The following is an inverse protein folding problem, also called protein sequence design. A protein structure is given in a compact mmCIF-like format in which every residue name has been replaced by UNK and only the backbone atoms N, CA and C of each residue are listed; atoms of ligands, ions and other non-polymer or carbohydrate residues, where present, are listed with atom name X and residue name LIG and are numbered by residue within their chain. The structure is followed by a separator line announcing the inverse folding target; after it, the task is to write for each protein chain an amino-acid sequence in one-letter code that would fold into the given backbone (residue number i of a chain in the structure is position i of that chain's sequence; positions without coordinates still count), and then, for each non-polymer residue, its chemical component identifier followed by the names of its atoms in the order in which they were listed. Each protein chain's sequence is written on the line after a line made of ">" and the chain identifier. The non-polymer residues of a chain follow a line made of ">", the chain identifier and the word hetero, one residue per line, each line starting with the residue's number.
data_IF_908227931987
#
_entry.id   IF_908227931987
#
_cell.length_a   1.000
_cell.length_b   1.000
_cell.length_c   1.000
_cell.angle_alpha   90.00
_cell.angle_beta   90.00
_cell.angle_gamma   90.00
#
_symmetry.space_group_name_H-M   'P 1'
#
loop_
_entity.id
_entity.type
_entity.pdbx_description
1 polymer ?
#
# COMPACT_ATOMS: atom_id res chain seq x y z
N UNK A 1 8.51 0.16 15.40
CA UNK A 1 7.72 -0.15 14.20
C UNK A 1 7.99 0.89 13.10
N UNK A 2 7.83 0.51 11.82
CA UNK A 2 8.16 1.34 10.66
C UNK A 2 6.91 2.06 10.11
N UNK A 3 6.52 3.14 10.80
CA UNK A 3 5.41 4.00 10.41
C UNK A 3 5.59 4.59 8.99
N UNK A 4 4.49 4.65 8.21
CA UNK A 4 4.43 5.20 6.85
C UNK A 4 3.09 5.88 6.63
N UNK A 5 3.12 7.21 6.53
CA UNK A 5 1.95 8.09 6.38
C UNK A 5 1.95 8.80 5.02
N UNK A 6 0.87 8.63 4.26
CA UNK A 6 0.78 8.97 2.83
C UNK A 6 -0.51 9.72 2.48
N UNK A 7 -0.49 10.32 1.28
CA UNK A 7 -1.38 11.38 0.84
C UNK A 7 -2.18 10.95 -0.40
N UNK A 8 -3.32 10.35 -0.10
CA UNK A 8 -4.28 9.72 -1.01
C UNK A 8 -5.44 10.67 -1.38
N UNK A 9 -6.41 10.18 -2.17
CA UNK A 9 -7.65 10.89 -2.50
C UNK A 9 -8.88 9.97 -2.48
N UNK A 10 -10.07 10.59 -2.50
CA UNK A 10 -11.36 9.98 -2.16
C UNK A 10 -11.61 8.64 -2.87
N UNK A 11 -11.47 8.59 -4.19
CA UNK A 11 -11.58 7.35 -5.01
C UNK A 11 -10.65 6.24 -4.55
N UNK A 12 -9.36 6.56 -4.44
CA UNK A 12 -8.31 5.62 -4.03
C UNK A 12 -8.57 5.06 -2.62
N UNK A 13 -9.08 5.89 -1.70
CA UNK A 13 -9.52 5.47 -0.37
C UNK A 13 -10.78 4.59 -0.41
N UNK A 14 -11.81 5.04 -1.12
CA UNK A 14 -13.13 4.39 -1.20
C UNK A 14 -13.09 3.04 -1.91
N UNK A 15 -12.22 2.86 -2.90
CA UNK A 15 -11.93 1.58 -3.52
C UNK A 15 -11.32 0.57 -2.52
N UNK A 16 -10.46 1.02 -1.60
CA UNK A 16 -9.95 0.18 -0.50
C UNK A 16 -10.96 -0.06 0.63
N UNK A 17 -11.81 0.93 0.93
CA UNK A 17 -12.96 0.78 1.85
C UNK A 17 -14.02 -0.20 1.34
N UNK A 18 -14.31 -0.17 0.04
CA UNK A 18 -15.23 -1.09 -0.61
C UNK A 18 -14.72 -2.55 -0.56
N UNK A 19 -13.40 -2.76 -0.70
CA UNK A 19 -12.76 -4.05 -0.49
C UNK A 19 -12.81 -4.46 0.99
N UNK A 20 -12.52 -3.53 1.90
CA UNK A 20 -12.56 -3.77 3.34
C UNK A 20 -13.95 -4.19 3.85
N UNK A 21 -15.04 -3.69 3.27
CA UNK A 21 -16.40 -4.14 3.59
C UNK A 21 -16.66 -5.63 3.24
N UNK A 22 -15.90 -6.22 2.31
CA UNK A 22 -15.86 -7.68 2.04
C UNK A 22 -15.28 -8.48 3.22
N UNK A 23 -14.24 -7.92 3.86
CA UNK A 23 -13.63 -8.39 5.13
C UNK A 23 -14.43 -7.99 6.37
N UNK A 24 -15.50 -7.21 6.18
CA UNK A 24 -16.43 -6.67 7.20
C UNK A 24 -15.85 -5.48 7.98
N UNK A 25 -15.12 -4.63 7.25
CA UNK A 25 -14.45 -3.37 7.65
C UNK A 25 -13.13 -3.57 8.39
N UNK A 26 -12.05 -3.19 7.71
CA UNK A 26 -10.64 -3.29 8.13
C UNK A 26 -9.76 -2.25 7.41
N UNK A 27 -10.37 -1.12 7.01
CA UNK A 27 -9.72 -0.06 6.21
C UNK A 27 -8.44 0.44 6.91
N UNK A 28 -7.33 0.52 6.17
CA UNK A 28 -5.98 0.80 6.71
C UNK A 28 -5.13 -0.47 6.83
N UNK A 29 -5.73 -1.54 7.38
CA UNK A 29 -5.09 -2.86 7.46
C UNK A 29 -5.18 -3.62 6.12
N UNK A 30 -6.32 -3.55 5.43
CA UNK A 30 -6.49 -4.15 4.09
C UNK A 30 -5.45 -3.65 3.09
N UNK A 31 -5.12 -2.36 3.18
CA UNK A 31 -4.08 -1.66 2.39
C UNK A 31 -2.74 -2.38 2.55
N UNK A 32 -2.28 -2.51 3.80
CA UNK A 32 -1.02 -3.17 4.09
C UNK A 32 -1.06 -4.65 3.68
N UNK A 33 -2.17 -5.35 3.99
CA UNK A 33 -2.40 -6.74 3.62
C UNK A 33 -2.27 -6.99 2.11
N UNK A 34 -2.74 -6.07 1.27
CA UNK A 34 -2.67 -6.20 -0.19
C UNK A 34 -1.23 -6.12 -0.73
N UNK A 35 -0.45 -5.22 -0.15
CA UNK A 35 0.98 -5.05 -0.39
C UNK A 35 1.77 -6.27 0.10
N UNK A 36 1.40 -6.81 1.26
CA UNK A 36 2.05 -7.99 1.85
C UNK A 36 1.70 -9.26 1.06
N UNK A 37 0.47 -9.33 0.51
CA UNK A 37 0.05 -10.36 -0.43
C UNK A 37 0.86 -10.30 -1.74
N UNK A 38 1.05 -9.10 -2.29
CA UNK A 38 1.82 -8.88 -3.51
C UNK A 38 3.34 -9.16 -3.32
N UNK A 39 3.88 -8.93 -2.12
CA UNK A 39 5.29 -9.10 -1.76
C UNK A 39 5.76 -10.57 -1.82
N UNK A 40 4.83 -11.51 -1.70
CA UNK A 40 5.08 -12.93 -1.91
C UNK A 40 5.53 -13.27 -3.36
N UNK A 41 5.18 -12.45 -4.35
CA UNK A 41 5.41 -12.72 -5.78
C UNK A 41 5.41 -11.44 -6.66
N UNK A 42 6.21 -10.43 -6.26
CA UNK A 42 6.36 -9.14 -6.98
C UNK A 42 6.63 -9.31 -8.50
N UNK A 43 7.53 -10.22 -8.86
CA UNK A 43 7.93 -10.54 -10.26
C UNK A 43 6.85 -11.34 -11.01
N UNK B 1 -7.06 16.62 1.18
CA UNK B 1 -6.31 15.39 0.93
C UNK B 1 -6.77 14.29 1.90
N UNK B 2 -6.60 13.01 1.56
CA UNK B 2 -6.88 11.86 2.42
C UNK B 2 -5.61 11.21 2.95
N UNK B 3 -5.74 10.50 4.08
CA UNK B 3 -4.64 10.19 5.00
C UNK B 3 -4.51 8.68 5.26
N UNK B 4 -3.43 8.08 4.76
CA UNK B 4 -3.15 6.63 4.76
C UNK B 4 -1.89 6.37 5.56
N UNK B 5 -2.09 6.09 6.84
CA UNK B 5 -1.02 5.77 7.78
C UNK B 5 -0.96 4.26 8.10
N UNK B 6 0.19 3.65 7.81
CA UNK B 6 0.51 2.23 7.92
C UNK B 6 1.68 2.01 8.88
N UNK B 7 1.92 0.74 9.22
CA UNK B 7 2.88 0.26 10.21
C UNK B 7 3.57 -1.02 9.71
N UNK B 8 4.53 -0.85 8.80
CA UNK B 8 5.40 -1.89 8.29
C UNK B 8 6.47 -2.31 9.33
N UNK B 9 7.30 -3.29 8.95
CA UNK B 9 8.55 -3.64 9.63
C UNK B 9 9.70 -3.77 8.63
N UNK B 10 10.91 -4.05 9.11
CA UNK B 10 12.16 -3.99 8.33
C UNK B 10 12.10 -4.75 7.00
N UNK B 11 11.61 -5.99 6.99
CA UNK B 11 11.50 -6.82 5.78
C UNK B 11 10.63 -6.17 4.70
N UNK B 12 9.43 -5.75 5.09
CA UNK B 12 8.46 -5.04 4.24
C UNK B 12 9.07 -3.73 3.70
N UNK B 13 9.70 -2.93 4.57
CA UNK B 13 10.24 -1.63 4.16
C UNK B 13 11.45 -1.78 3.21
N UNK B 14 12.35 -2.72 3.50
CA UNK B 14 13.53 -2.98 2.67
C UNK B 14 13.18 -3.64 1.33
N UNK B 15 12.17 -4.50 1.28
CA UNK B 15 11.67 -5.05 0.02
C UNK B 15 11.01 -3.98 -0.88
N UNK B 16 10.31 -3.01 -0.29
CA UNK B 16 9.90 -1.79 -0.97
C UNK B 16 11.09 -0.94 -1.43
N UNK B 17 12.12 -0.76 -0.59
CA UNK B 17 13.38 -0.06 -0.92
C UNK B 17 14.14 -0.69 -2.07
N UNK B 18 14.12 -2.02 -2.20
CA UNK B 18 14.75 -2.74 -3.29
C UNK B 18 14.12 -2.41 -4.66
N UNK B 19 12.79 -2.22 -4.71
CA UNK B 19 12.08 -1.73 -5.88
C UNK B 19 12.29 -0.21 -6.08
N UNK B 20 12.23 0.57 -5.00
CA UNK B 20 12.42 2.01 -5.04
C UNK B 20 13.80 2.42 -5.59
N UNK B 21 14.86 1.70 -5.23
CA UNK B 21 16.20 1.94 -5.76
C UNK B 21 16.32 1.75 -7.30
N UNK B 22 15.48 0.88 -7.90
CA UNK B 22 15.33 0.73 -9.36
C UNK B 22 14.64 1.94 -10.01
N UNK B 23 13.75 2.61 -9.26
CA UNK B 23 13.12 3.91 -9.59
C UNK B 23 14.01 5.12 -9.26
N UNK B 24 15.15 4.87 -8.59
CA UNK B 24 16.21 5.80 -8.17
C UNK B 24 15.92 6.49 -6.82
N UNK B 25 15.34 5.70 -5.90
CA UNK B 25 14.77 6.04 -4.58
C UNK B 25 13.49 6.87 -4.65
N UNK B 26 12.45 6.36 -4.00
CA UNK B 26 11.08 6.89 -3.98
C UNK B 26 10.13 6.20 -2.97
N UNK B 27 10.62 5.46 -1.96
CA UNK B 27 9.83 4.46 -1.19
C UNK B 27 8.41 4.85 -0.79
N UNK B 28 8.19 6.04 -0.21
CA UNK B 28 6.85 6.50 0.20
C UNK B 28 5.87 6.63 -0.99
N UNK B 29 6.37 7.16 -2.10
CA UNK B 29 5.64 7.19 -3.36
C UNK B 29 5.49 5.81 -3.99
N UNK B 30 6.48 4.92 -3.86
CA UNK B 30 6.39 3.54 -4.37
C UNK B 30 5.27 2.74 -3.69
N UNK B 31 5.12 2.92 -2.38
CA UNK B 31 4.06 2.30 -1.56
C UNK B 31 2.68 2.72 -2.09
N UNK B 32 2.51 4.02 -2.35
CA UNK B 32 1.29 4.55 -2.94
C UNK B 32 1.08 4.06 -4.40
N UNK B 33 2.10 4.15 -5.24
CA UNK B 33 2.15 3.66 -6.62
C UNK B 33 1.72 2.19 -6.74
N UNK B 34 2.15 1.32 -5.82
CA UNK B 34 1.86 -0.12 -5.86
C UNK B 34 0.39 -0.43 -5.53
N UNK B 35 -0.17 0.31 -4.58
CA UNK B 35 -1.60 0.32 -4.25
C UNK B 35 -2.42 0.81 -5.45
N UNK B 36 -1.97 1.88 -6.12
CA UNK B 36 -2.66 2.45 -7.28
C UNK B 36 -2.57 1.50 -8.48
N UNK B 37 -1.45 0.79 -8.62
CA UNK B 37 -1.25 -0.24 -9.62
C UNK B 37 -2.16 -1.47 -9.39
N UNK B 38 -2.33 -1.89 -8.14
CA UNK B 38 -3.30 -2.91 -7.76
C UNK B 38 -4.76 -2.47 -7.99
N UNK B 39 -5.06 -1.18 -7.76
CA UNK B 39 -6.42 -0.63 -7.85
C UNK B 39 -7.01 -0.76 -9.27
N UNK B 40 -6.14 -0.69 -10.28
CA UNK B 40 -6.48 -0.92 -11.69
C UNK B 40 -6.99 -2.34 -11.99
N UNK B 41 -6.68 -3.34 -11.15
CA UNK B 41 -7.24 -4.70 -11.21
C UNK B 41 -8.43 -4.90 -10.24
N UNK B 42 -8.40 -4.23 -9.08
CA UNK B 42 -9.47 -4.26 -8.06
C UNK B 42 -10.81 -3.66 -8.57
N UNK B 43 -10.76 -2.60 -9.40
CA UNK B 43 -11.94 -1.91 -9.97
C UNK B 43 -11.68 -1.45 -11.40
#
# INVERSE_FOLDING_TARGET
>A
TRAVSLYFSDEQYQKLEKMANEEEESVGSYIKRYILKALRKIEMRGSHHHHHHGS
>B
TRAVSLYFSDEQYQKLEKMANEEEESVGSYIKRYILKALRKIEMRGSHHHHHHGS
#
